data_IF_507376189846
#
_entry.id   IF_507376189846
#
_cell.length_a   1.000
_cell.length_b   1.000
_cell.length_c   1.000
_cell.angle_alpha   90.00
_cell.angle_beta   90.00
_cell.angle_gamma   90.00
#
_symmetry.space_group_name_H-M   'P 1'
#
loop_
_entity.id
_entity.type
_entity.pdbx_description
1 polymer ?
#
# COMPACT_ATOMS: atom_id res chain seq x y z
N UNK A 1 9.66 -37.02 -9.89
CA UNK A 1 10.32 -36.48 -10.85
C UNK A 1 11.82 -36.36 -10.84
N UNK A 2 12.32 -35.84 -11.98
CA UNK A 2 13.66 -35.43 -11.57
C UNK A 2 14.01 -34.24 -11.55
N UNK A 3 15.01 -34.01 -10.74
CA UNK A 3 15.54 -32.81 -9.81
C UNK A 3 16.05 -31.92 -10.83
N UNK A 4 15.96 -30.47 -11.00
CA UNK A 4 16.94 -29.89 -11.83
C UNK A 4 18.21 -29.87 -12.00
N UNK A 5 19.09 -28.91 -13.01
CA UNK A 5 20.62 -29.13 -12.38
C UNK A 5 20.85 -27.72 -11.71
N UNK A 6 21.55 -27.88 -10.41
CA UNK A 6 22.71 -28.57 -10.59
C UNK A 6 22.67 -29.82 -9.60
N UNK A 7 21.71 -30.68 -8.76
CA UNK A 7 21.59 -31.52 -7.95
C UNK A 7 21.28 -32.56 -8.95
N UNK A 8 20.37 -33.29 -9.79
CA UNK A 8 20.45 -33.46 -11.03
C UNK A 8 21.69 -33.77 -12.06
N UNK A 9 22.42 -34.62 -12.39
CA UNK A 9 23.65 -34.66 -13.13
C UNK A 9 23.42 -35.45 -14.21
N UNK A 10 24.47 -36.10 -14.96
CA UNK A 10 24.88 -36.69 -15.68
C UNK A 10 24.78 -38.24 -15.25
N UNK A 11 25.71 -38.16 -13.63
CA UNK A 11 26.15 -38.99 -12.72
C UNK A 11 25.26 -39.43 -11.98
N UNK A 12 25.97 -40.67 -11.19
CA UNK A 12 24.53 -40.82 -10.27
C UNK A 12 24.46 -40.22 -9.27
N UNK A 13 23.33 -39.62 -9.20
CA UNK A 13 22.50 -38.93 -8.41
C UNK A 13 21.79 -39.48 -7.06
N UNK A 14 22.27 -39.92 -5.97
CA UNK A 14 21.07 -40.72 -5.13
C UNK A 14 20.89 -39.86 -3.51
N UNK A 15 19.54 -40.62 -2.87
CA UNK A 15 19.96 -40.18 -1.84
C UNK A 15 19.42 -38.48 -1.24
N UNK A 16 18.74 -38.15 -2.47
CA UNK A 16 17.99 -36.30 -2.29
C UNK A 16 17.51 -36.19 -0.71
N UNK A 17 17.66 -35.95 0.29
CA UNK A 17 17.12 -35.23 1.14
C UNK A 17 17.02 -33.86 1.17
N UNK A 18 16.08 -32.88 1.18
CA UNK A 18 16.01 -31.52 1.39
C UNK A 18 15.49 -31.19 3.06
N UNK A 19 15.14 -29.65 3.60
CA UNK A 19 14.67 -29.04 4.57
C UNK A 19 12.99 -29.12 4.20
N UNK A 20 12.20 -28.85 5.33
CA UNK A 20 10.89 -29.19 5.07
C UNK A 20 10.36 -27.65 3.29
N UNK A 21 10.96 -26.86 3.80
CA UNK A 21 11.21 -25.64 2.97
C UNK A 21 11.53 -25.73 1.41
N UNK A 22 12.54 -26.70 1.09
CA UNK A 22 13.53 -27.46 0.07
C UNK A 22 14.18 -25.83 -0.23
N UNK A 23 14.27 -25.72 0.40
CA UNK A 23 15.67 -24.11 0.42
C UNK A 23 17.15 -24.90 0.69
N UNK A 24 17.12 -26.08 1.39
CA UNK A 24 18.49 -27.03 1.56
C UNK A 24 18.61 -28.29 2.04
N UNK A 25 19.41 -28.76 1.19
CA UNK A 25 19.77 -30.45 1.46
C UNK A 25 21.00 -31.19 1.41
N UNK A 26 20.99 -32.34 1.28
CA UNK A 26 21.90 -33.31 0.84
C UNK A 26 21.87 -34.40 -0.34
N UNK A 27 22.45 -34.18 -1.05
CA UNK A 27 22.18 -35.69 -1.88
C UNK A 27 23.69 -36.45 -1.88
N UNK A 28 23.44 -37.61 -2.55
CA UNK A 28 24.95 -37.99 -2.91
C UNK A 28 25.28 -38.36 -4.19
N UNK A 29 26.22 -38.10 -4.72
CA UNK A 29 26.63 -38.24 -6.23
C UNK A 29 28.33 -38.73 -6.13
N UNK A 30 28.30 -39.30 -7.24
CA UNK A 30 29.87 -40.07 -8.03
C UNK A 30 30.09 -38.81 -9.43
N UNK A 31 29.88 -37.52 -9.33
CA UNK A 31 30.10 -36.78 -10.11
C UNK A 31 31.80 -36.24 -10.07
N UNK A 32 32.83 -36.19 -8.94
CA UNK A 32 33.98 -36.27 -9.06
C UNK A 32 34.35 -37.47 -9.06
N UNK A 33 34.23 -38.92 -9.60
CA UNK A 33 34.69 -39.85 -9.57
C UNK A 33 34.86 -40.93 -8.25
N UNK A 34 34.40 -40.25 -7.69
CA UNK A 34 33.81 -41.41 -5.98
C UNK A 34 32.65 -40.29 -5.25
N UNK A 35 31.88 -41.37 -4.44
CA UNK A 35 30.84 -41.33 -3.60
C UNK A 35 30.86 -40.13 -2.80
N UNK A 36 30.12 -39.07 -2.92
CA UNK A 36 30.69 -37.85 -2.21
C UNK A 36 29.10 -37.57 -1.78
N UNK A 37 28.75 -36.92 -0.47
CA UNK A 37 27.67 -36.27 -0.21
C UNK A 37 27.85 -34.28 -0.74
N UNK A 38 26.68 -33.98 -1.47
CA UNK A 38 26.76 -32.66 -1.63
C UNK A 38 25.70 -32.10 -1.00
N UNK A 39 25.86 -30.47 -0.37
CA UNK A 39 24.75 -29.75 0.27
C UNK A 39 24.47 -28.97 -1.03
N UNK A 40 23.20 -28.61 -1.05
CA UNK A 40 22.56 -27.91 -1.99
C UNK A 40 21.81 -26.61 -0.93
N UNK A 41 22.12 -25.22 -1.75
CA UNK A 41 21.39 -24.34 -1.47
C UNK A 41 20.44 -23.85 -2.51
N UNK A 42 19.05 -23.63 -1.87
CA UNK A 42 18.52 -23.03 -3.39
C UNK A 42 18.22 -21.75 -3.23
N UNK A 43 18.99 -20.66 -4.06
CA UNK A 43 18.93 -19.20 -4.32
C UNK A 43 17.70 -18.73 -4.82
N UNK A 44 17.37 -18.05 -4.70
CA UNK A 44 15.61 -17.15 -4.57
C UNK A 44 15.78 -16.18 -4.92
N UNK A 45 15.73 -15.96 -6.52
CA UNK A 45 15.76 -14.49 -7.00
C UNK A 45 14.73 -13.48 -6.30
N UNK A 46 15.12 -12.39 -5.71
CA UNK A 46 14.76 -11.41 -4.85
C UNK A 46 14.18 -10.28 -5.50
N UNK A 47 12.95 -9.65 -5.58
CA UNK A 47 12.69 -8.39 -6.17
C UNK A 47 12.32 -8.36 -7.70
N UNK A 48 11.82 -9.77 -8.09
CA UNK A 48 12.07 -10.29 -9.71
C UNK A 48 10.33 -9.73 -9.37
N UNK A 49 9.98 -8.75 -10.56
CA UNK A 49 8.46 -8.88 -11.15
C UNK A 49 7.58 -7.82 -9.96
N UNK A 50 8.00 -7.44 -9.61
CA UNK A 50 7.06 -7.32 -7.61
C UNK A 50 6.23 -5.85 -8.63
N UNK A 51 4.94 -6.27 -8.43
CA UNK A 51 3.92 -5.42 -8.88
C UNK A 51 3.59 -4.04 -8.20
N UNK A 52 3.47 -2.95 -8.75
CA UNK A 52 2.80 -1.76 -7.69
C UNK A 52 1.73 -2.10 -6.34
N UNK A 53 1.95 -1.72 -5.93
CA UNK A 53 1.08 -1.71 -4.43
C UNK A 53 0.05 -0.87 -5.15
N UNK A 54 -1.32 -1.45 -4.53
CA UNK A 54 -2.83 -1.11 -4.77
C UNK A 54 -3.05 -1.04 -3.31
N UNK A 55 -4.23 0.19 -3.59
CA UNK A 55 -4.74 0.49 -2.27
C UNK A 55 -6.41 -0.21 -2.34
N UNK A 56 -6.87 -0.44 -1.35
CA UNK A 56 -8.06 -0.78 -1.23
C UNK A 56 -8.81 0.43 -1.17
N UNK A 57 -10.05 0.42 -2.31
CA UNK A 57 -11.13 1.46 -2.75
C UNK A 57 -12.65 0.33 -2.25
N UNK A 58 -13.07 1.12 -1.59
CA UNK A 58 -14.28 0.84 -0.95
C UNK A 58 -15.56 1.42 -0.94
N UNK A 59 -15.90 2.33 -2.46
CA UNK A 59 -16.57 3.24 -3.28
C UNK A 59 -17.07 2.80 -4.04
N UNK A 60 -18.06 2.75 -3.99
CA UNK A 60 -19.04 1.92 -4.91
C UNK A 60 -20.32 3.14 -5.65
N UNK A 61 -20.56 3.19 -7.21
CA UNK A 61 -21.54 3.54 -7.49
C UNK A 61 -22.85 2.72 -7.93
N UNK A 62 -23.78 3.31 -7.74
CA UNK A 62 -25.13 2.44 -7.66
C UNK A 62 -26.08 3.05 -8.30
N UNK A 63 -26.69 2.80 -9.62
CA UNK A 63 -27.91 2.90 -10.25
C UNK A 63 -28.96 1.83 -10.47
N UNK A 64 -30.24 2.69 -10.09
CA UNK A 64 -31.40 2.02 -10.14
C UNK A 64 -31.80 1.71 -11.90
N UNK A 65 -32.39 0.96 -11.95
CA UNK A 65 -32.85 0.91 -13.37
C UNK A 65 -33.87 1.91 -13.34
N UNK A 66 -34.20 2.70 -14.52
CA UNK A 66 -34.95 3.95 -14.93
C UNK A 66 -36.74 3.16 -15.50
N UNK A 67 -37.38 3.16 -14.66
CA UNK A 67 -38.76 2.55 -14.47
C UNK A 67 -39.96 3.99 -15.18
N UNK A 68 -39.99 4.25 -16.49
CA UNK A 68 -40.86 5.05 -16.79
C UNK A 68 -42.47 5.02 -15.57
N UNK A 69 -42.60 3.86 -15.91
CA UNK A 69 -43.84 3.67 -15.06
C UNK A 69 -44.12 4.34 -14.23
N UNK A 70 -43.19 4.19 -13.04
CA UNK A 70 -42.77 4.61 -11.65
C UNK A 70 -43.07 6.05 -11.53
N UNK A 71 -42.53 6.85 -12.60
CA UNK A 71 -42.14 8.49 -12.99
C UNK A 71 -43.54 9.18 -11.93
N UNK A 72 -44.81 8.47 -12.41
CA UNK A 72 -45.87 8.90 -12.20
C UNK A 72 -46.31 8.81 -10.92
N UNK A 73 -45.81 8.02 -9.81
CA UNK A 73 -46.08 7.93 -8.96
C UNK A 73 -45.76 8.76 -7.80
N UNK A 74 -46.12 9.41 -6.54
CA UNK A 74 -44.97 10.11 -5.24
C UNK A 74 -44.52 8.92 -4.79
N UNK A 75 -43.64 8.03 -5.30
CA UNK A 75 -42.53 7.42 -4.78
C UNK A 75 -40.91 7.76 -5.24
N UNK A 76 -40.49 7.19 -3.92
CA UNK A 76 -39.04 8.01 -3.92
C UNK A 76 -37.91 7.15 -3.95
N UNK A 77 -36.77 6.59 -4.61
CA UNK A 77 -36.35 5.49 -4.52
C UNK A 77 -34.79 5.95 -3.80
N UNK A 78 -34.50 4.99 -2.75
CA UNK A 78 -34.00 5.13 -1.16
C UNK A 78 -33.30 3.89 -1.12
N UNK A 79 -31.86 4.08 -1.46
CA UNK A 79 -30.63 2.63 -1.40
C UNK A 79 -30.26 2.52 0.05
N UNK A 80 -30.68 1.72 0.71
CA UNK A 80 -30.01 0.77 2.06
C UNK A 80 -28.68 0.48 2.05
N UNK A 81 -27.59 0.81 2.45
CA UNK A 81 -26.16 0.58 1.88
C UNK A 81 -25.95 -0.47 2.79
N UNK A 82 -27.08 -0.96 3.66
CA UNK A 82 -26.35 -2.03 5.00
C UNK A 82 -25.59 -2.44 5.71
N UNK A 83 -24.60 -0.66 5.80
CA UNK A 83 -24.27 -0.28 7.01
C UNK A 83 -24.72 0.59 7.49
N UNK A 84 -25.97 0.59 7.71
CA UNK A 84 -27.05 2.17 8.93
C UNK A 84 -26.81 3.28 7.66
N UNK A 85 -26.55 3.49 6.19
CA UNK A 85 -26.61 4.40 5.83
C UNK A 85 -27.64 4.43 4.93
N UNK A 86 -28.53 5.62 4.61
CA UNK A 86 -28.84 4.97 3.55
C UNK A 86 -29.19 6.88 2.62
N UNK A 87 -29.33 6.46 0.78
CA UNK A 87 -29.62 7.87 0.24
C UNK A 87 -30.73 7.53 -0.54
N UNK A 88 -31.32 8.69 -0.99
CA UNK A 88 -32.51 9.24 -1.77
C UNK A 88 -31.79 9.16 -3.25
N UNK A 89 -32.52 8.92 -4.39
CA UNK A 89 -32.43 9.24 -5.60
C UNK A 89 -32.08 7.55 -6.62
N UNK A 90 -32.29 7.65 -7.60
CA UNK A 90 -32.25 6.54 -8.91
C UNK A 90 -30.74 6.69 -8.85
N UNK A 91 -29.42 7.28 -8.58
CA UNK A 91 -28.06 7.17 -8.68
C UNK A 91 -27.55 7.32 -6.77
N UNK A 92 -26.40 6.48 -6.35
CA UNK A 92 -26.02 6.87 -5.22
C UNK A 92 -24.66 6.43 -5.36
N UNK A 93 -23.69 7.21 -4.76
CA UNK A 93 -22.27 7.28 -4.12
C UNK A 93 -22.21 6.72 -2.87
N UNK A 94 -21.40 5.64 -2.49
CA UNK A 94 -21.62 5.56 -1.01
C UNK A 94 -19.94 4.71 -0.68
N UNK A 95 -19.05 4.95 0.15
CA UNK A 95 -18.10 4.50 0.77
C UNK A 95 -18.30 3.60 1.74
N UNK A 96 -17.90 2.25 1.46
CA UNK A 96 -17.68 1.72 2.77
C UNK A 96 -16.77 1.65 4.27
N UNK A 97 -16.43 1.56 5.30
CA UNK A 97 -15.50 1.69 6.04
C UNK A 97 -14.43 0.53 6.07
N UNK A 98 -14.77 -0.20 5.10
CA UNK A 98 -13.95 -1.30 4.89
C UNK A 98 -14.38 -2.41 4.64
N UNK A 99 -13.81 -3.89 4.35
CA UNK A 99 -14.01 -5.09 3.97
C UNK A 99 -15.21 -5.42 4.69
N UNK A 100 -16.49 -6.28 4.27
CA UNK A 100 -17.64 -6.92 4.65
C UNK A 100 -18.17 -7.65 3.89
N UNK A 101 -19.69 -7.77 4.27
CA UNK A 101 -20.46 -8.63 3.80
C UNK A 101 -21.76 -7.62 3.80
N UNK A 102 -21.66 -6.76 2.83
CA UNK A 102 -23.10 -5.68 3.06
C UNK A 102 -24.49 -5.82 2.36
N UNK A 103 -25.76 -5.69 2.90
CA UNK A 103 -26.72 -5.94 2.45
C UNK A 103 -27.60 -5.33 1.71
N UNK A 104 -27.21 -4.73 0.67
CA UNK A 104 -27.77 -3.23 -0.39
C UNK A 104 -28.91 -3.64 -0.78
N UNK A 105 -30.20 -2.85 -0.25
CA UNK A 105 -31.50 -2.62 -0.60
C UNK A 105 -31.49 -1.91 -1.84
N UNK A 106 -32.55 -1.72 -2.72
CA UNK A 106 -32.89 -0.84 -3.28
C UNK A 106 -34.37 -0.91 -2.91
N UNK A 107 -35.05 0.22 -1.78
CA UNK A 107 -36.65 0.91 -1.47
C UNK A 107 -37.31 1.79 -2.34
N UNK A 108 -38.55 1.36 -2.88
CA UNK A 108 -39.59 2.71 -3.66
C UNK A 108 -39.99 2.87 -1.93
N UNK A 109 -39.99 4.05 -1.81
CA UNK A 109 -40.49 4.60 -0.66
C UNK A 109 -41.54 5.84 -0.78
N UNK A 110 -43.06 5.24 -0.28
CA UNK A 110 -44.44 6.37 -0.34
C UNK A 110 -43.37 7.65 0.16
N UNK A 111 -43.54 9.03 -0.69
CA UNK A 111 -43.24 10.46 -0.03
C UNK A 111 -44.22 11.12 0.69
N UNK A 112 -45.17 10.68 1.20
CA UNK A 112 -46.33 10.73 2.11
C UNK A 112 -46.10 10.59 3.16
N UNK A 113 -46.02 9.05 3.84
CA UNK A 113 -45.88 8.34 4.89
C UNK A 113 -44.44 8.23 5.37
N UNK A 114 -43.16 8.12 4.09
CA UNK A 114 -42.06 7.78 4.63
C UNK A 114 -41.88 6.17 4.72
N UNK A 115 -42.60 5.87 4.10
CA UNK A 115 -42.57 3.87 4.57
C UNK A 115 -42.14 3.39 3.24
N UNK A 116 -41.64 1.95 3.22
CA UNK A 116 -41.26 1.31 2.24
C UNK A 116 -42.74 0.91 1.63
N UNK A 117 -42.51 1.68 0.50
CA UNK A 117 -44.05 0.70 -0.11
C UNK A 117 -43.52 -0.54 -1.46
N UNK A 118 -42.11 -0.90 -1.75
CA UNK A 118 -41.86 -2.34 -1.83
C UNK A 118 -40.24 -2.13 -2.03
N UNK A 119 -39.57 -3.07 -1.90
CA UNK A 119 -38.18 -3.67 -1.91
C UNK A 119 -38.08 -3.53 -3.50
N UNK A 120 -37.53 -3.02 -4.04
CA UNK A 120 -37.36 -3.49 -6.04
C UNK A 120 -35.88 -3.90 -6.03
N UNK A 121 -34.91 -4.01 -5.35
CA UNK A 121 -33.86 -4.89 -5.38
C UNK A 121 -32.82 -5.08 -4.01
N UNK A 122 -32.32 -6.39 -3.86
CA UNK A 122 -31.46 -6.93 -2.70
C UNK A 122 -30.74 -7.67 -3.34
N UNK A 123 -29.92 -7.26 -2.77
CA UNK A 123 -28.35 -7.95 -2.86
C UNK A 123 -27.10 -7.92 -2.03
N UNK A 124 -26.07 -9.10 -1.82
CA UNK A 124 -25.33 -8.89 -0.99
C UNK A 124 -24.32 -8.47 -1.79
N UNK A 125 -23.17 -7.67 -1.25
CA UNK A 125 -21.76 -7.07 -1.68
C UNK A 125 -20.97 -7.01 -0.67
N UNK A 126 -20.35 -8.33 -1.34
CA UNK A 126 -18.58 -8.81 -0.73
C UNK A 126 -17.67 -7.81 -1.02
N UNK A 127 -17.02 -7.43 0.00
CA UNK A 127 -16.18 -6.34 -0.33
C UNK A 127 -15.21 -6.74 0.34
N UNK A 128 -13.88 -7.27 -0.19
CA UNK A 128 -12.57 -8.11 0.22
C UNK A 128 -11.13 -6.46 0.07
N UNK A 129 -10.22 -7.13 0.89
CA UNK A 129 -9.08 -6.34 0.59
C UNK A 129 -8.34 -7.09 0.05
N UNK A 130 -7.55 -6.06 -0.70
CA UNK A 130 -6.58 -6.77 -2.04
C UNK A 130 -6.09 -7.61 -1.68
N UNK A 131 -5.47 -8.79 -2.18
CA UNK A 131 -4.55 -9.79 -1.79
C UNK A 131 -3.35 -10.05 -2.07
N UNK A 132 -2.47 -8.69 -1.40
CA UNK A 132 -0.87 -8.35 -1.84
C UNK A 132 -0.12 -8.50 -0.72
N UNK A 133 1.19 -8.29 -1.01
CA UNK A 133 2.58 -7.90 0.17
C UNK A 133 1.92 -6.19 0.14
N UNK A 134 2.34 -5.64 1.77
CA UNK A 134 1.87 -4.34 1.56
C UNK A 134 2.84 -3.70 2.39
N UNK A 135 3.58 -2.37 1.81
CA UNK A 135 4.36 -1.30 1.93
C UNK A 135 3.60 -0.39 3.26
N UNK A 136 4.08 -0.62 4.40
CA UNK A 136 3.38 1.05 5.17
C UNK A 136 4.38 1.47 4.87
N UNK A 137 4.00 2.58 5.10
CA UNK A 137 5.08 3.83 4.57
C UNK A 137 4.12 5.35 4.51
N UNK A 138 5.03 6.53 4.59
CA UNK A 138 4.94 7.86 4.21
C UNK A 138 4.88 8.04 2.50
N UNK A 139 4.38 8.72 1.59
CA UNK A 139 4.17 8.73 0.39
C UNK A 139 5.48 9.78 0.11
N UNK A 140 6.00 10.74 1.21
CA UNK A 140 6.81 11.62 0.78
C UNK A 140 7.72 11.97 2.25
N UNK A 141 8.69 12.24 1.88
CA UNK A 141 9.38 12.62 3.04
C UNK A 141 10.74 13.67 2.81
N UNK A 142 11.48 14.40 4.05
CA UNK A 142 12.78 15.48 3.60
C UNK A 142 14.15 14.32 3.61
N UNK A 143 14.71 14.79 2.85
CA UNK A 143 16.14 14.14 2.63
C UNK A 143 16.83 14.10 4.15
N UNK A 144 17.16 13.21 4.86
CA UNK A 144 17.92 12.94 5.58
C UNK A 144 16.83 12.81 6.97
N UNK A 145 15.50 12.74 6.94
CA UNK A 145 14.80 12.12 7.89
C UNK A 145 14.97 10.40 7.72
N UNK A 146 14.52 10.10 8.68
CA UNK A 146 14.06 8.53 9.44
C UNK A 146 12.88 8.39 9.27
N UNK A 147 12.83 7.09 8.11
CA UNK A 147 11.28 7.00 8.00
C UNK A 147 11.03 5.11 8.32
N UNK A 148 9.79 4.96 9.35
CA UNK A 148 9.67 3.63 9.71
C UNK A 148 9.12 2.96 8.42
N UNK A 149 9.74 1.78 8.12
CA UNK A 149 8.73 1.19 7.63
C UNK A 149 7.93 -0.19 7.76
N UNK A 150 7.29 -0.85 7.03
CA UNK A 150 6.87 -2.08 7.80
C UNK A 150 5.92 -2.75 6.58
N UNK A 151 6.16 -4.56 6.73
CA UNK A 151 5.40 -5.45 6.01
C UNK A 151 4.39 -6.01 6.39
N UNK A 152 3.98 -5.45 8.04
CA UNK A 152 2.90 -6.02 8.64
C UNK A 152 1.41 -5.86 8.26
N UNK A 153 1.01 -5.56 7.69
CA UNK A 153 -0.20 -5.12 6.93
C UNK A 153 -0.30 -5.85 5.73
N UNK A 154 0.51 -6.55 5.23
CA UNK A 154 0.15 -7.83 4.03
C UNK A 154 -0.58 -8.82 3.89
N UNK A 155 -2.03 -8.53 2.98
CA UNK A 155 -3.05 -9.06 3.15
C UNK A 155 -2.66 -10.40 2.31
N UNK A 156 -2.55 -11.60 2.96
CA UNK A 156 -1.60 -12.93 2.32
C UNK A 156 -2.65 -14.62 3.12
N UNK A 157 -3.71 -14.23 2.93
CA UNK A 157 -4.21 -14.91 3.81
C UNK A 157 -3.97 -16.98 3.43
N UNK A 158 -3.87 -17.35 4.03
CA UNK A 158 -3.09 -18.60 3.95
C UNK A 158 -1.71 -18.72 3.96
N UNK A 159 -1.11 -17.72 3.55
CA UNK A 159 0.04 -17.37 3.84
C UNK A 159 0.82 -17.43 5.27
N UNK A 160 1.91 -17.25 5.46
CA UNK A 160 3.01 -17.69 6.50
C UNK A 160 4.50 -16.79 6.28
N UNK A 161 4.73 -15.62 6.70
CA UNK A 161 5.56 -14.87 6.17
C UNK A 161 6.59 -15.13 7.31
N UNK A 162 7.95 -15.67 6.83
CA UNK A 162 9.02 -16.31 7.50
C UNK A 162 10.12 -14.98 7.46
N UNK A 163 10.52 -14.36 6.64
CA UNK A 163 11.31 -13.69 5.80
C UNK A 163 10.57 -12.45 4.99
N UNK A 164 11.52 -11.27 5.53
CA UNK A 164 11.04 -10.01 4.76
C UNK A 164 12.49 -9.39 4.27
N UNK A 165 12.69 -9.17 3.01
CA UNK A 165 13.55 -8.44 2.39
C UNK A 165 12.79 -7.01 1.82
N UNK A 166 14.06 -6.17 1.86
CA UNK A 166 14.19 -4.80 1.37
C UNK A 166 15.00 -4.72 0.36
N UNK A 167 14.66 -4.11 -0.25
CA UNK A 167 15.45 -2.98 -1.47
C UNK A 167 14.88 -1.64 -1.77
N UNK A 168 15.65 0.02 -1.18
CA UNK A 168 15.24 0.93 -1.00
C UNK A 168 15.13 2.08 -1.94
N UNK A 169 15.69 1.23 -3.14
CA UNK A 169 15.45 2.18 -5.00
C UNK A 169 16.92 2.89 -4.55
N UNK A 170 18.08 3.06 -3.38
CA UNK A 170 19.13 3.89 -3.51
C UNK A 170 20.30 3.15 -3.20
N UNK A 171 19.94 1.61 -3.78
CA UNK A 171 21.32 0.71 -3.38
C UNK A 171 20.93 -0.01 -1.82
N UNK A 172 20.59 0.61 -1.16
CA UNK A 172 20.47 -0.30 0.41
C UNK A 172 19.57 -1.59 0.06
N UNK A 173 19.96 -2.45 0.89
CA UNK A 173 19.11 -3.65 0.96
C UNK A 173 18.66 -3.47 2.26
N UNK A 174 17.68 -4.44 3.27
CA UNK A 174 17.38 -4.88 4.43
C UNK A 174 16.93 -5.81 5.07
N UNK A 175 16.71 -5.91 6.04
CA UNK A 175 16.34 -7.25 6.37
C UNK A 175 15.41 -7.23 8.04
N UNK A 176 13.89 -7.61 7.95
CA UNK A 176 13.24 -7.51 8.76
C UNK A 176 11.79 -6.91 8.57
N UNK A 177 10.77 -7.47 9.49
CA UNK A 177 8.78 -7.31 9.16
C UNK A 177 8.81 -5.29 9.51
N UNK A 178 10.06 -4.75 10.35
CA UNK A 178 10.20 -3.34 10.17
C UNK A 178 11.12 -2.86 10.53
N UNK A 179 11.37 -1.96 9.41
CA UNK A 179 12.94 -1.18 8.99
C UNK A 179 12.58 0.06 9.22
N UNK A 180 13.89 0.82 9.67
CA UNK A 180 14.11 2.50 9.52
C UNK A 180 15.22 2.76 8.14
N UNK A 181 14.62 3.80 7.63
CA UNK A 181 16.09 4.42 6.19
C UNK A 181 15.57 5.97 6.16
N UNK A 182 16.93 6.30 5.80
CA UNK A 182 16.85 7.60 6.06
C UNK A 182 17.69 7.90 4.37
N UNK A 183 16.76 8.31 3.07
CA UNK A 183 17.32 8.72 1.71
C UNK A 183 18.26 9.80 2.23
N UNK A 184 19.46 10.28 1.85
CA UNK A 184 20.60 11.51 1.64
C UNK A 184 19.81 12.39 0.62
N UNK A 185 19.55 11.86 -0.72
CA UNK A 185 19.62 12.87 -1.74
C UNK A 185 17.96 12.87 -1.98
N UNK A 186 17.28 14.10 -2.71
CA UNK A 186 16.36 14.09 -2.91
C UNK A 186 16.28 13.50 -4.24
N UNK A 187 14.59 12.74 -4.37
CA UNK A 187 14.53 12.17 -5.87
C UNK A 187 13.44 11.10 -5.19
N UNK A 188 13.15 10.43 -6.32
CA UNK A 188 11.92 9.30 -6.23
C UNK A 188 12.32 8.25 -6.38
N UNK A 189 12.34 7.17 -5.19
CA UNK A 189 12.52 5.96 -5.04
C UNK A 189 11.82 5.13 -5.45
N UNK A 190 12.02 3.76 -5.86
CA UNK A 190 11.29 2.47 -5.78
C UNK A 190 11.16 2.13 -4.78
N UNK A 191 10.60 1.62 -3.78
CA UNK A 191 10.68 0.50 -2.59
C UNK A 191 9.86 -0.65 -2.63
N UNK A 192 10.98 -1.98 -3.19
CA UNK A 192 10.52 -3.60 -3.33
C UNK A 192 10.32 -3.83 -1.57
N UNK A 193 9.66 -4.76 -1.33
CA UNK A 193 9.22 -5.64 -0.40
C UNK A 193 8.80 -7.22 -0.86
N UNK A 194 9.89 -8.40 -0.56
CA UNK A 194 9.73 -8.88 -1.00
C UNK A 194 9.58 -9.90 0.42
N UNK A 195 8.45 -10.84 0.60
CA UNK A 195 8.20 -11.82 1.54
C UNK A 195 8.44 -13.18 1.46
N UNK A 196 9.20 -13.45 1.81
CA UNK A 196 9.49 -15.50 2.03
C UNK A 196 8.89 -15.92 3.09
N UNK A 197 7.70 -17.16 2.84
CA UNK A 197 6.83 -17.79 3.79
C UNK A 197 6.26 -18.75 2.97
N UNK A 198 5.71 -19.66 3.90
CA UNK A 198 4.90 -20.87 3.14
C UNK A 198 3.67 -20.67 3.09
N UNK A 199 2.72 -21.36 2.37
CA UNK A 199 1.61 -21.36 2.36
C UNK A 199 0.53 -22.85 3.13
N UNK A 200 -0.40 -22.50 3.91
CA UNK A 200 -0.89 -23.49 4.56
C UNK A 200 -1.56 -24.92 4.36
N UNK A 201 -1.24 -24.79 2.90
CA UNK A 201 -1.53 -25.92 2.15
C UNK A 201 -0.42 -26.71 1.85
N UNK A 202 0.55 -26.29 2.21
CA UNK A 202 1.76 -27.14 1.40
C UNK A 202 2.90 -27.12 1.97
N UNK A 203 3.68 -27.63 2.14
CA UNK A 203 5.24 -27.33 2.66
C UNK A 203 6.47 -26.50 1.54
N UNK A 204 5.71 -25.56 0.98
CA UNK A 204 6.49 -25.20 -0.86
C UNK A 204 6.92 -23.74 -0.13
N UNK A 205 8.02 -23.37 -0.10
CA UNK A 205 8.51 -21.79 0.09
C UNK A 205 7.59 -21.01 -1.04
N UNK A 206 7.08 -20.18 -0.59
CA UNK A 206 6.56 -19.22 -1.58
C UNK A 206 6.85 -17.76 -1.52
N UNK A 207 6.60 -16.84 -2.66
CA UNK A 207 7.27 -15.40 -2.56
C UNK A 207 6.31 -14.51 -3.07
N UNK A 208 5.66 -13.25 -2.50
CA UNK A 208 4.94 -12.44 -2.72
C UNK A 208 6.10 -10.66 -2.42
N UNK A 209 6.09 -10.71 -3.60
CA UNK A 209 6.70 -9.07 -3.79
C UNK A 209 5.54 -8.08 -4.19
N UNK A 210 5.95 -6.78 -3.75
CA UNK A 210 5.27 -5.48 -4.16
C UNK A 210 6.46 -4.47 -4.06
N UNK A 211 6.13 -3.65 -5.04
CA UNK A 211 6.97 -2.49 -5.03
C UNK A 211 5.94 -0.97 -4.85
N UNK A 212 6.96 -0.14 -4.11
CA UNK A 212 5.57 1.23 -4.01
C UNK A 212 6.86 2.25 -4.16
N UNK A 213 6.20 3.73 -4.56
CA UNK A 213 7.19 5.12 -4.66
C UNK A 213 7.21 5.83 -3.81
N UNK A 214 8.00 6.14 -3.12
CA UNK A 214 8.39 7.53 -2.26
C UNK A 214 9.36 8.22 -3.04
N UNK A 215 8.52 9.60 -2.27
CA UNK A 215 9.60 10.92 -2.75
C UNK A 215 9.85 11.62 -1.67
N UNK A 216 11.09 12.13 -1.86
CA UNK A 216 12.38 12.47 -1.05
C UNK A 216 12.29 13.61 -1.89
N UNK A 217 11.48 14.99 -0.88
CA UNK A 217 12.21 16.36 -0.96
C UNK A 217 13.00 16.82 -0.34
N UNK A 218 13.90 17.86 -1.14
CA UNK A 218 15.24 18.83 -0.46
C UNK A 218 14.85 19.19 1.09
N UNK A 219 15.51 19.12 2.17
CA UNK A 219 15.34 19.60 3.20
C UNK A 219 16.17 20.86 3.14
N UNK A 220 15.03 21.81 3.79
CA UNK A 220 15.14 23.22 3.29
C UNK A 220 15.86 24.68 4.28
N UNK A 221 17.33 23.28 4.84
CA UNK A 221 18.18 23.99 5.33
C UNK A 221 19.37 24.28 4.71
N UNK A 222 19.54 23.79 2.85
CA UNK A 222 20.37 24.24 2.59
C UNK A 222 20.13 24.99 1.31
N UNK A 223 18.88 25.64 1.58
CA UNK A 223 18.26 27.35 0.88
C UNK A 223 19.18 27.95 1.86
N UNK A 224 20.42 28.24 0.98
CA UNK A 224 20.89 29.77 2.11
C UNK A 224 19.98 31.04 1.90
N UNK A 225 19.93 30.99 2.95
CA UNK A 225 18.93 32.17 3.92
C UNK A 225 19.49 33.58 3.08
N UNK A 226 19.04 33.95 1.85
CA UNK A 226 19.66 35.02 0.82
C UNK A 226 17.99 35.87 1.43
N UNK A 227 18.43 36.87 2.36
CA UNK A 227 17.61 37.99 2.72
C UNK A 227 16.81 38.72 1.79
N UNK A 228 15.40 38.39 2.04
CA UNK A 228 14.57 38.89 0.98
C UNK A 228 14.27 40.28 1.27
N UNK A 229 14.97 40.85 0.87
CA UNK A 229 14.99 42.51 0.68
C UNK A 229 13.79 43.15 0.20
N UNK A 230 12.95 43.73 0.81
CA UNK A 230 11.74 44.24 0.08
C UNK A 230 12.39 46.12 0.31
N UNK A 231 11.87 46.55 -1.15
CA UNK A 231 12.14 47.91 -0.97
C UNK A 231 10.86 48.58 -1.20
N UNK A 232 10.21 49.58 -0.32
CA UNK A 232 9.09 50.29 -1.10
C UNK A 232 9.08 51.77 -0.57
N UNK A 233 8.44 52.58 -1.31
CA UNK A 233 8.32 53.64 -1.61
C UNK A 233 7.51 54.38 0.09
N UNK A 234 8.11 55.36 0.91
CA UNK A 234 6.96 55.91 1.35
C UNK A 234 6.42 56.94 1.04
N UNK A 235 5.39 57.66 1.60
CA UNK A 235 4.19 59.14 1.54
C UNK A 235 5.21 60.16 0.91
N UNK A 236 6.95 60.14 1.33
CA UNK A 236 7.82 61.15 0.68
C UNK A 236 8.47 60.91 -0.30
N UNK A 237 8.22 59.58 -0.73
CA UNK A 237 8.51 59.04 -1.99
C UNK A 237 10.33 58.82 -1.65
N UNK A 238 10.77 58.46 -0.65
CA UNK A 238 11.97 58.21 -0.43
C UNK A 238 11.94 56.58 -0.24
N UNK A 239 13.14 55.56 -1.14
CA UNK A 239 13.08 54.26 -0.68
C UNK A 239 13.75 53.70 0.11
N UNK A 240 12.74 52.87 0.55
CA UNK A 240 13.48 52.21 2.32
C UNK A 240 13.63 50.65 1.93
N UNK A 241 14.35 50.14 2.68
CA UNK A 241 15.03 48.58 2.52
C UNK A 241 14.26 47.93 3.82
N UNK A 242 13.80 46.84 4.03
CA UNK A 242 13.65 46.13 5.23
C UNK A 242 14.15 44.34 4.58
N UNK A 243 14.78 44.17 5.43
CA UNK A 243 14.98 42.92 5.61
C UNK A 243 13.68 41.93 6.25
N UNK A 244 13.31 40.92 5.03
CA UNK A 244 12.49 39.61 6.54
C UNK A 244 13.74 38.81 7.07
N UNK A 245 13.45 38.23 7.86
CA UNK A 245 13.98 37.26 8.43
C UNK A 245 12.42 36.02 8.10
N UNK A 246 13.07 35.08 6.53
CA UNK A 246 12.06 34.20 6.85
C UNK A 246 12.23 32.86 8.35
N UNK A 247 11.28 32.56 9.05
CA UNK A 247 10.65 32.13 10.03
C UNK A 247 11.01 31.47 9.39
N UNK A 248 11.69 29.85 10.31
CA UNK A 248 12.26 28.43 9.92
C UNK A 248 10.74 27.84 9.78
N UNK A 249 10.47 27.01 8.59
CA UNK A 249 8.91 26.18 8.53
C UNK A 249 8.81 25.59 8.82
N UNK A 250 9.23 24.92 9.77
CA UNK A 250 9.15 23.78 11.19
C UNK A 250 8.44 25.36 12.31
N UNK A 251 8.76 26.12 12.36
CA UNK A 251 8.18 27.21 13.58
C UNK A 251 6.14 26.90 12.72
N UNK A 252 6.55 27.55 11.75
CA UNK A 252 5.14 27.35 10.68
C UNK A 252 4.31 26.66 11.35
N UNK A 253 4.63 25.12 11.17
CA UNK A 253 4.01 23.96 11.46
C UNK A 253 3.93 23.71 12.97
N UNK A 254 4.24 24.29 13.91
CA UNK A 254 4.00 24.52 15.41
C UNK A 254 2.69 25.15 15.37
N UNK A 255 2.45 26.41 14.71
CA UNK A 255 1.49 27.46 15.07
C UNK A 255 0.35 27.13 13.92
N UNK A 256 0.54 26.16 13.20
CA UNK A 256 -0.88 25.67 12.85
C UNK A 256 -1.51 24.44 13.81
N UNK A 257 -0.75 23.65 14.75
CA UNK A 257 -0.77 22.67 15.73
C UNK A 257 -1.29 23.18 16.83
N UNK A 258 -1.28 24.49 17.10
CA UNK A 258 -2.07 25.46 18.79
C UNK A 258 -3.18 25.79 18.15
N UNK A 259 -3.42 26.07 16.93
CA UNK A 259 -5.10 26.51 16.79
C UNK A 259 -5.31 27.79 17.22
N UNK A 260 -4.05 28.63 17.04
CA UNK A 260 -4.21 30.24 16.83
C UNK A 260 -4.01 30.51 15.46
N UNK A 261 -5.37 31.40 15.50
CA UNK A 261 -6.15 32.09 14.37
C UNK A 261 -4.89 33.28 13.88
N UNK A 262 -4.38 32.58 12.99
CA UNK A 262 -3.25 34.15 12.38
C UNK A 262 -4.20 34.81 11.74
N UNK A 263 -4.31 35.54 12.53
CA UNK A 263 -4.98 36.96 11.26
C UNK A 263 -3.96 37.78 10.62
N UNK A 264 -3.77 37.73 9.49
CA UNK A 264 -3.15 38.64 8.74
C UNK A 264 -4.07 39.76 8.68
#
# INVERSE_FOLDING_TARGET
VALPAPVNSSANDLGYTSSLTDRSGFFSSDRDGSDRIYGFRKVIPLFTDCPVQQVNNYCFEFKAPVDASLDKLPLIARWDMGDGTFVNGAEAAHCYAGPGVYQVRLDLIDSASNSVFFTKAAYELPIEDIRQAYITSVDSIRSGRRVIMNGLHSNLPGFAAEEYHWNLGDGTVAQGASIAHAWKEPGTYTIKLDLLGIERDGAHLTQHCVSRTIVVIQRFEDVEDSPVVAQYQDAAGVTREFEYQSLPFDQFDMAIREGEDATF
#
